data_IF_462593193113
#
_entry.id   IF_462593193113
#
_cell.length_a   1.000
_cell.length_b   1.000
_cell.length_c   1.000
_cell.angle_alpha   90.00
_cell.angle_beta   90.00
_cell.angle_gamma   90.00
#
_symmetry.space_group_name_H-M   'P 1'
#
loop_
_entity.id
_entity.type
_entity.pdbx_description
1 polymer ?
#
# COMPACT_ATOMS: atom_id res chain seq x y z
N UNK A 1 -11.56 -8.35 16.16
CA UNK A 1 -11.38 -9.08 15.25
C UNK A 1 -13.15 -9.79 14.87
N UNK A 2 -13.09 -10.19 13.88
CA UNK A 2 -14.59 -10.61 13.62
C UNK A 2 -13.89 -12.10 12.83
N UNK A 3 -15.64 -12.69 13.44
CA UNK A 3 -15.80 -14.10 12.61
C UNK A 3 -16.57 -13.43 11.26
N UNK A 4 -16.24 -13.70 10.23
CA UNK A 4 -17.30 -13.41 8.68
C UNK A 4 -17.92 -15.11 8.50
N UNK A 5 -18.93 -15.02 8.23
CA UNK A 5 -19.47 -16.26 7.85
C UNK A 5 -20.79 -16.08 5.93
N UNK A 6 -20.80 -17.25 5.96
CA UNK A 6 -22.45 -16.99 4.91
C UNK A 6 -21.94 -16.11 3.52
N UNK A 7 -20.51 -16.09 3.26
CA UNK A 7 -20.23 -15.03 2.37
C UNK A 7 -20.17 -16.47 1.20
N UNK A 8 -20.11 -16.15 -0.36
CA UNK A 8 -19.79 -16.41 -0.64
C UNK A 8 -17.93 -16.35 -1.46
N UNK A 9 -17.50 -17.76 -2.29
CA UNK A 9 -15.93 -17.71 -2.80
C UNK A 9 -15.86 -17.58 -4.42
N UNK A 10 -15.23 -16.51 -5.03
CA UNK A 10 -15.08 -16.26 -6.45
C UNK A 10 -14.01 -16.37 -6.73
N UNK A 11 -13.44 -16.71 -8.24
CA UNK A 11 -11.79 -16.46 -8.59
C UNK A 11 -11.48 -14.61 -8.60
N UNK A 12 -11.01 -14.86 -8.25
CA UNK A 12 -9.89 -13.55 -8.30
C UNK A 12 -9.96 -12.78 -9.36
N UNK A 13 -10.00 -11.52 -9.99
CA UNK A 13 -9.52 -11.16 -11.27
C UNK A 13 -8.07 -10.96 -11.17
N UNK A 14 -7.69 -11.16 -12.40
CA UNK A 14 -6.51 -11.48 -12.61
C UNK A 14 -5.80 -10.18 -13.10
N UNK A 15 -6.32 -8.65 -12.56
CA UNK A 15 -5.65 -7.82 -12.50
C UNK A 15 -5.72 -6.92 -11.66
N UNK A 16 -4.98 -6.08 -11.29
CA UNK A 16 -4.70 -5.49 -9.79
C UNK A 16 -4.83 -6.04 -8.61
N UNK A 17 -4.37 -7.22 -8.22
CA UNK A 17 -4.28 -8.15 -7.31
C UNK A 17 -3.69 -7.53 -6.36
N UNK A 18 -4.41 -7.72 -5.05
CA UNK A 18 -3.61 -6.58 -3.82
C UNK A 18 -3.25 -8.51 -2.59
N UNK A 19 -3.42 -9.73 -3.00
CA UNK A 19 -3.19 -10.22 -2.24
C UNK A 19 -3.06 -12.02 -3.55
N UNK A 20 -2.07 -12.66 -3.06
CA UNK A 20 -1.80 -13.67 -4.10
C UNK A 20 -2.87 -14.73 -3.77
N UNK A 21 -3.79 -14.99 -3.44
CA UNK A 21 -4.95 -15.73 -3.37
C UNK A 21 -5.52 -15.92 -4.42
N UNK A 22 -5.71 -17.06 -5.61
CA UNK A 22 -6.86 -17.06 -6.75
C UNK A 22 -8.02 -17.18 -6.05
N UNK A 23 -8.84 -16.85 -5.18
CA UNK A 23 -10.17 -16.73 -4.55
C UNK A 23 -10.01 -16.02 -3.56
N UNK A 24 -11.67 -14.84 -4.15
CA UNK A 24 -12.24 -14.05 -3.32
C UNK A 24 -13.41 -14.31 -2.41
N UNK A 25 -13.50 -13.55 -1.55
CA UNK A 25 -15.31 -13.68 -1.03
C UNK A 25 -15.63 -12.58 -1.26
N UNK A 26 -17.23 -12.50 -1.29
CA UNK A 26 -17.95 -11.81 -2.05
C UNK A 26 -19.19 -11.91 -1.06
N UNK A 27 -19.52 -10.91 0.04
CA UNK A 27 -20.43 -10.71 0.30
C UNK A 27 -21.84 -10.61 -0.50
N UNK A 28 -22.52 -11.00 0.06
CA UNK A 28 -23.96 -11.03 0.25
C UNK A 28 -24.89 -10.57 1.10
N UNK A 29 -26.58 -10.95 0.93
CA UNK A 29 -27.78 -11.27 1.89
C UNK A 29 -27.18 -11.92 3.18
N UNK A 30 -26.94 -12.92 2.61
CA UNK A 30 -26.70 -13.66 4.39
C UNK A 30 -25.35 -13.69 4.78
N UNK A 31 -24.51 -12.82 4.52
CA UNK A 31 -23.48 -12.41 5.05
C UNK A 31 -23.45 -12.27 6.45
N UNK A 32 -22.68 -12.83 7.82
CA UNK A 32 -22.55 -12.27 8.79
C UNK A 32 -21.16 -11.89 9.54
N UNK A 33 -21.10 -11.26 10.54
CA UNK A 33 -20.09 -10.38 11.22
C UNK A 33 -20.57 -10.77 12.43
N UNK A 34 -19.59 -11.42 13.30
CA UNK A 34 -19.58 -11.69 14.73
C UNK A 34 -18.35 -10.82 15.17
N UNK A 35 -18.34 -9.96 16.61
CA UNK A 35 -17.27 -9.15 16.87
C UNK A 35 -17.02 -10.63 17.79
N UNK A 36 -15.25 -10.88 17.38
CA UNK A 36 -14.91 -11.78 18.62
C UNK A 36 -14.33 -10.85 19.63
N UNK A 37 -14.06 -11.24 20.87
CA UNK A 37 -13.48 -11.01 22.37
C UNK A 37 -11.99 -11.60 22.07
N UNK A 38 -11.55 -12.52 22.17
CA UNK A 38 -10.22 -13.14 21.84
C UNK A 38 -10.05 -13.75 20.41
N UNK A 39 -8.38 -13.46 20.51
CA UNK A 39 -7.90 -14.05 18.88
C UNK A 39 -7.95 -15.86 18.64
N UNK A 40 -9.22 -16.20 17.70
CA UNK A 40 -8.68 -17.71 17.92
C UNK A 40 -7.58 -18.24 17.34
N UNK A 41 -6.73 -17.39 16.94
CA UNK A 41 -4.99 -17.73 16.53
C UNK A 41 -4.66 -16.38 16.63
N UNK A 42 -3.43 -16.30 16.55
CA UNK A 42 -2.61 -15.15 16.08
C UNK A 42 -2.79 -14.48 14.88
N UNK A 43 -3.50 -13.70 14.32
CA UNK A 43 -3.36 -12.75 12.85
C UNK A 43 -2.20 -12.22 13.10
N UNK A 44 -1.66 -12.02 11.89
CA UNK A 44 -0.81 -10.72 11.77
C UNK A 44 -1.51 -9.32 11.91
N UNK A 45 -0.82 -8.54 12.31
CA UNK A 45 -1.33 -7.33 12.21
C UNK A 45 -0.96 -6.42 10.60
N UNK A 46 0.11 -6.48 10.13
CA UNK A 46 0.75 -6.62 8.97
C UNK A 46 0.57 -7.65 7.86
N UNK A 47 0.43 -7.31 6.55
CA UNK A 47 0.38 -8.32 5.58
C UNK A 47 0.95 -7.49 4.26
N UNK A 48 2.09 -6.33 4.48
CA UNK A 48 2.60 -6.24 3.12
C UNK A 48 3.09 -7.00 2.39
N UNK A 49 2.94 -6.69 1.09
CA UNK A 49 3.64 -7.25 0.06
C UNK A 49 4.77 -6.41 -1.02
N UNK A 50 5.76 -6.05 0.10
CA UNK A 50 6.82 -5.09 -0.72
C UNK A 50 7.77 -5.78 -1.76
N UNK A 51 8.00 -5.13 -2.68
CA UNK A 51 8.68 -5.08 -3.83
C UNK A 51 9.93 -4.47 -3.92
N UNK A 52 10.94 -5.24 -4.58
CA UNK A 52 12.48 -4.50 -5.02
C UNK A 52 12.11 -3.84 -6.00
N UNK A 53 12.75 -2.97 -6.71
CA UNK A 53 12.71 -2.36 -7.98
C UNK A 53 13.00 -3.17 -8.86
N UNK A 54 13.51 -4.35 -9.43
CA UNK A 54 13.60 -5.23 -10.24
C UNK A 54 12.39 -5.43 -11.12
N UNK A 55 11.78 -6.20 -9.46
CA UNK A 55 10.11 -6.38 -9.07
C UNK A 55 9.18 -5.61 -9.65
N UNK A 56 9.40 -4.49 -9.21
CA UNK A 56 8.50 -3.56 -9.47
C UNK A 56 8.41 -3.11 -11.44
N UNK A 57 9.82 -2.82 -11.83
CA UNK A 57 10.02 -3.26 -13.25
C UNK A 57 9.06 -4.48 -14.04
N UNK A 58 9.51 -5.70 -13.60
CA UNK A 58 8.59 -6.88 -13.80
C UNK A 58 6.92 -6.53 -14.05
N UNK A 59 6.62 -6.07 -12.82
CA UNK A 59 5.33 -5.79 -12.54
C UNK A 59 4.38 -4.40 -13.70
N UNK A 60 5.46 -3.47 -13.90
CA UNK A 60 5.30 -2.39 -14.63
C UNK A 60 4.22 -2.43 -16.17
N UNK A 61 3.00 -1.36 -15.67
CA UNK A 61 2.56 -1.73 -17.36
C UNK A 61 1.79 -3.07 -17.69
N UNK A 62 2.02 -3.94 -16.45
CA UNK A 62 0.82 -5.48 -16.67
C UNK A 62 -0.50 -5.13 -15.81
N UNK A 63 -0.60 -4.31 -15.02
CA UNK A 63 -1.18 -4.00 -14.13
C UNK A 63 -2.32 -4.97 -13.36
N UNK A 64 -1.48 -6.17 -13.12
CA UNK A 64 -1.61 -7.65 -12.74
C UNK A 64 -1.68 -7.65 -11.14
N UNK A 65 -0.93 -6.78 -10.45
CA UNK A 65 -0.72 -6.62 -9.14
C UNK A 65 -0.40 -5.42 -9.17
N UNK A 66 -1.19 -5.07 -7.78
CA UNK A 66 -0.87 -3.85 -6.80
C UNK A 66 0.32 -4.09 -5.72
N UNK A 67 1.60 -3.77 -5.59
CA UNK A 67 2.42 -4.10 -4.61
C UNK A 67 2.59 -2.97 -3.60
N UNK A 68 2.90 -2.85 -2.55
CA UNK A 68 3.58 -2.01 -2.02
C UNK A 68 5.10 -1.93 -1.51
N UNK A 69 5.31 -0.29 -0.89
CA UNK A 69 6.49 0.05 -1.27
C UNK A 69 6.85 0.32 0.22
N UNK A 70 8.31 0.05 0.76
CA UNK A 70 8.43 0.93 1.77
C UNK A 70 9.95 1.63 1.42
N UNK A 71 10.08 2.76 2.00
CA UNK A 71 11.29 3.80 1.39
C UNK A 71 12.04 4.51 2.48
N UNK A 72 13.00 4.78 2.54
CA UNK A 72 13.70 5.99 3.46
C UNK A 72 13.92 7.08 2.55
N UNK A 73 13.29 8.26 3.75
CA UNK A 73 13.13 9.62 2.94
C UNK A 73 14.40 9.90 3.41
N UNK A 74 15.88 10.22 2.45
CA UNK A 74 17.05 10.88 3.00
C UNK A 74 16.27 12.39 2.07
N UNK A 75 16.01 12.94 3.51
CA UNK A 75 16.00 14.70 2.75
C UNK A 75 15.81 15.53 1.89
N UNK A 76 14.71 13.87 0.93
CA UNK A 76 14.49 14.49 -0.43
C UNK A 76 12.91 15.27 -0.73
N UNK A 77 12.94 16.52 -1.24
CA UNK A 77 11.85 17.32 -1.39
C UNK A 77 10.53 16.47 -1.69
N UNK A 78 9.71 16.59 -0.67
CA UNK A 78 8.23 16.29 -0.78
C UNK A 78 7.24 17.24 -1.29
N UNK A 79 6.61 16.91 -2.39
CA UNK A 79 5.87 18.36 -3.04
C UNK A 79 4.70 17.90 -2.60
N UNK A 80 3.45 18.45 -3.16
CA UNK A 80 1.94 18.59 -2.93
C UNK A 80 1.59 17.44 -4.27
N UNK A 81 1.99 16.57 -4.70
CA UNK A 81 1.60 15.59 -5.20
C UNK A 81 2.82 14.33 -5.48
N UNK A 82 3.77 14.49 -5.42
CA UNK A 82 5.10 13.34 -5.55
C UNK A 82 5.63 13.45 -4.33
N UNK A 83 5.92 11.89 -4.49
CA UNK A 83 6.78 11.29 -3.21
C UNK A 83 8.11 10.65 -4.12
N UNK A 84 9.29 11.52 -4.07
CA UNK A 84 10.54 10.80 -4.58
C UNK A 84 11.41 9.73 -3.62
N UNK A 85 11.50 8.37 -3.98
CA UNK A 85 12.24 7.37 -3.87
C UNK A 85 13.32 7.38 -4.14
N UNK A 86 14.49 7.48 -3.62
CA UNK A 86 15.80 8.42 -4.41
C UNK A 86 15.41 8.69 -5.50
N UNK A 87 16.66 8.87 -6.04
CA UNK A 87 17.13 9.26 -7.55
C UNK A 87 15.68 9.02 -8.61
N UNK A 88 15.42 7.83 -8.72
CA UNK A 88 14.78 7.44 -9.69
C UNK A 88 13.06 7.16 -10.03
N UNK A 89 12.56 7.02 -8.63
CA UNK A 89 11.34 6.43 -8.36
C UNK A 89 10.07 7.72 -8.03
N UNK A 90 9.16 7.61 -8.58
CA UNK A 90 8.48 9.02 -8.15
C UNK A 90 6.84 8.21 -8.13
N UNK A 91 6.78 8.55 -6.74
CA UNK A 91 4.87 7.85 -6.69
C UNK A 91 3.95 9.03 -6.80
N UNK A 92 3.00 9.16 -7.75
CA UNK A 92 2.11 10.27 -8.02
C UNK A 92 0.96 10.21 -7.38
N UNK A 93 0.52 10.70 -6.36
CA UNK A 93 -0.80 11.02 -5.25
C UNK A 93 -1.67 11.61 -6.29
N UNK A 94 -3.35 11.46 -6.16
CA UNK A 94 -4.22 11.63 -6.91
C UNK A 94 -4.88 12.69 -5.93
N UNK A 95 -6.12 13.47 -6.25
CA UNK A 95 -7.04 13.63 -5.57
C UNK A 95 -7.52 14.08 -4.16
N UNK A 96 -8.60 13.16 -3.68
CA UNK A 96 -8.42 13.53 -2.08
C UNK A 96 -7.10 12.92 -1.43
N UNK A 97 -6.67 12.04 -1.76
CA UNK A 97 -5.18 11.03 -1.36
C UNK A 97 -3.88 11.95 -1.26
N UNK A 98 -4.07 12.83 -2.56
CA UNK A 98 -3.14 14.22 -2.87
C UNK A 98 -3.47 15.25 -1.55
N UNK A 99 -4.52 15.42 -1.12
CA UNK A 99 -4.80 16.26 -0.49
C UNK A 99 -5.10 15.77 1.26
N UNK A 100 -5.26 14.56 1.66
CA UNK A 100 -4.89 13.98 2.81
C UNK A 100 -3.51 13.92 3.17
N UNK A 101 -2.36 13.32 2.07
CA UNK A 101 -1.35 13.57 2.00
C UNK A 101 -0.57 14.80 2.22
N UNK A 102 -1.20 15.43 1.73
CA UNK A 102 -0.86 16.96 2.16
C UNK A 102 -0.96 18.00 3.56
N UNK A 103 -2.40 17.53 3.83
CA UNK A 103 -2.63 17.82 5.02
C UNK A 103 -1.92 16.73 6.60
N UNK A 104 -1.45 15.91 6.34
CA UNK A 104 -0.77 15.30 6.85
C UNK A 104 0.95 15.76 7.52
N UNK A 105 1.09 15.81 6.07
CA UNK A 105 2.77 16.12 5.99
C UNK A 105 2.87 17.03 6.34
N UNK A 106 1.69 18.82 6.31
CA UNK A 106 1.51 19.69 7.01
C UNK A 106 1.53 20.30 8.24
N UNK A 107 1.07 18.82 8.94
CA UNK A 107 0.33 18.69 10.65
C UNK A 107 2.08 17.92 11.04
N UNK A 108 2.81 17.22 10.58
CA UNK A 108 3.88 16.78 11.21
C UNK A 108 4.94 17.56 11.63
N UNK A 109 6.15 17.64 12.68
CA UNK A 109 6.75 18.41 13.07
C UNK A 109 8.34 18.50 12.70
N UNK A 110 8.36 17.41 11.83
CA UNK A 110 9.68 16.61 11.16
C UNK A 110 9.31 16.20 10.05
N UNK A 111 9.70 16.16 9.10
CA UNK A 111 9.75 15.78 7.81
C UNK A 111 9.94 14.20 8.56
N UNK A 112 8.99 13.29 7.67
CA UNK A 112 8.74 11.86 7.94
C UNK A 112 10.23 11.21 6.82
N UNK A 113 10.90 10.03 7.81
CA UNK A 113 12.04 9.35 7.56
C UNK A 113 11.86 8.16 7.16
N UNK A 114 10.65 7.60 6.85
CA UNK A 114 10.04 6.49 6.46
C UNK A 114 8.95 6.58 6.04
N UNK A 115 8.38 6.17 4.54
CA UNK A 115 7.13 5.86 3.95
C UNK A 115 6.69 4.38 3.82
N UNK A 116 6.11 3.92 4.12
CA UNK A 116 4.91 2.95 3.30
C UNK A 116 4.27 3.22 2.82
N UNK A 117 4.12 2.64 1.75
CA UNK A 117 2.96 3.28 0.51
C UNK A 117 2.61 1.81 0.24
N UNK A 118 0.91 1.32 -0.08
CA UNK A 118 0.37 0.36 -0.33
C UNK A 118 -0.32 0.10 -1.63
N UNK A 119 -0.79 -0.64 -2.02
CA UNK A 119 -1.66 -0.80 -3.40
C UNK A 119 -1.33 0.30 -4.87
N UNK A 120 0.19 -0.34 -4.81
CA UNK A 120 0.50 1.05 -5.65
C UNK A 120 0.74 0.40 -7.70
N UNK A 121 0.18 1.31 -8.47
CA UNK A 121 0.56 0.65 -9.70
C UNK A 121 1.71 0.85 -10.74
N UNK A 122 2.88 0.22 -10.59
CA UNK A 122 3.96 0.30 -11.42
C UNK A 122 3.71 0.43 -12.98
N UNK A 123 4.38 1.90 -13.10
CA UNK A 123 3.96 1.84 -14.36
C UNK A 123 5.37 2.56 -15.25
N UNK A 124 5.50 2.02 -16.71
CA UNK A 124 7.27 2.05 -17.37
C UNK A 124 6.50 3.20 -18.27
N UNK A 125 7.49 4.60 -18.29
CA UNK A 125 7.00 5.39 -19.09
C UNK A 125 8.34 6.33 -19.95
N UNK A 126 8.61 6.33 -20.84
CA UNK A 126 9.95 7.23 -21.40
C UNK A 126 11.25 6.68 -20.94
N UNK A 127 11.50 4.84 -20.36
CA UNK A 127 12.04 3.99 -19.73
C UNK A 127 12.50 4.65 -18.41
N UNK A 128 11.69 5.24 -18.19
CA UNK A 128 11.51 5.45 -16.40
C UNK A 128 10.35 5.00 -15.47
N UNK A 129 10.82 4.26 -14.43
CA UNK A 129 9.71 3.66 -13.72
C UNK A 129 8.40 4.95 -12.76
N UNK A 130 7.85 5.16 -12.89
CA UNK A 130 6.40 5.23 -12.16
C UNK A 130 5.68 4.82 -11.42
N UNK A 131 5.31 5.18 -9.95
CA UNK A 131 4.71 4.77 -9.39
C UNK A 131 3.08 5.54 -9.02
N UNK A 132 2.18 4.82 -9.57
CA UNK A 132 0.58 5.69 -9.04
C UNK A 132 -0.15 4.85 -7.98
N UNK A 133 -0.30 5.68 -7.66
CA UNK A 133 -1.32 5.48 -6.52
C UNK A 133 -2.84 5.00 -7.12
N UNK A 134 -3.44 4.17 -6.18
CA UNK A 134 -4.88 3.69 -6.60
C UNK A 134 -5.79 4.77 -5.79
N UNK A 135 -7.16 3.54 -5.68
CA UNK A 135 -8.09 4.34 -5.09
C UNK A 135 -7.78 3.35 -3.47
N UNK A 136 -7.20 2.21 -3.36
CA UNK A 136 -6.47 1.62 -2.21
C UNK A 136 -5.36 1.86 -1.61
N UNK A 137 -4.89 2.70 -2.40
CA UNK A 137 -3.93 3.13 -1.73
C UNK A 137 -3.70 3.77 -0.75
N UNK A 138 -2.75 3.46 0.74
CA UNK A 138 -2.88 3.74 2.07
C UNK A 138 -1.22 4.56 2.07
N UNK A 139 -1.54 5.64 2.83
CA UNK A 139 0.51 5.72 2.76
C UNK A 139 0.46 6.01 4.68
N UNK A 140 1.00 5.24 5.28
CA UNK A 140 1.92 5.82 6.35
C UNK A 140 3.26 5.82 6.85
N UNK A 141 3.20 6.76 7.35
CA UNK A 141 4.60 7.50 7.81
C UNK A 141 5.45 6.94 9.21
N UNK A 142 6.72 6.77 9.24
CA UNK A 142 7.63 6.56 10.48
C UNK A 142 7.17 5.00 11.30
N UNK A 143 6.44 5.21 12.01
CA UNK A 143 6.49 4.25 12.64
C UNK A 143 5.26 4.08 13.25
N UNK A 144 4.07 4.44 12.34
CA UNK A 144 3.10 4.00 12.22
C UNK A 144 2.35 2.62 11.45
N UNK A 145 3.63 1.71 11.13
CA UNK A 145 3.71 0.45 11.14
C UNK A 145 4.78 0.02 11.24
N UNK A 146 5.07 -1.71 12.40
CA UNK A 146 6.41 -2.34 12.43
C UNK A 146 6.97 -2.35 11.52
N UNK A 147 6.31 -2.55 10.03
CA UNK A 147 7.75 -2.29 9.09
C UNK A 147 8.64 -1.06 8.78
N UNK A 148 7.48 0.02 9.02
CA UNK A 148 8.41 1.48 8.98
C UNK A 148 8.91 1.42 10.00
N UNK A 149 8.73 1.02 11.33
CA UNK A 149 9.73 0.92 12.72
C UNK A 149 10.62 0.30 12.50
N UNK A 150 11.02 -0.54 11.78
CA UNK A 150 12.03 -1.01 12.02
C UNK A 150 13.09 -0.72 11.35
N UNK A 151 12.87 0.39 10.09
CA UNK A 151 13.89 1.00 8.94
C UNK A 151 13.57 2.51 9.59
N UNK A 152 12.73 2.65 10.23
CA UNK A 152 13.30 4.20 10.89
C UNK A 152 14.24 4.21 12.15
N UNK A 153 14.51 3.26 12.80
CA UNK A 153 15.65 3.11 13.90
C UNK A 153 17.19 2.79 13.47
N UNK A 154 17.04 2.12 11.77
CA UNK A 154 18.33 1.93 11.17
C UNK A 154 18.74 3.02 10.87
#
# INVERSE_FOLDING_TARGET
>A
MYSVSGFDVARCAQNFKLADSSLMIRFNDSTEFDVLSDPVSPIPAEGFRFRNQTELVGLANTNTQLPDIIEPCHGHRQTRKLIYFDVSVTLSLFDAQAVSFHQKLGGMHDDPKVIVATSINPKMVGGRLFLNATSGTHVYYDKETHAGESLFCR
#
